data_IF_434666859312
#
_entry.id   IF_434666859312
#
_cell.length_a   1.000
_cell.length_b   1.000
_cell.length_c   1.000
_cell.angle_alpha   90.00
_cell.angle_beta   90.00
_cell.angle_gamma   90.00
#
_symmetry.space_group_name_H-M   'P 1'
#
loop_
_entity.id
_entity.type
_entity.pdbx_description
1 polymer ?
#
# COMPACT_ATOMS: atom_id res chain seq x y z
N UNK A 1 0.85 -15.59 17.71
CA UNK A 1 -0.17 -14.41 17.46
C UNK A 1 -1.34 -14.39 17.71
N UNK A 2 -1.50 -15.48 18.10
CA UNK A 2 -3.27 -15.90 19.06
C UNK A 2 -3.36 -14.75 20.41
N UNK A 3 -2.62 -14.56 21.37
CA UNK A 3 -2.36 -13.72 22.30
C UNK A 3 -2.24 -12.79 22.02
N UNK A 4 -0.96 -12.31 21.00
CA UNK A 4 -1.15 -10.86 20.15
C UNK A 4 -2.20 -10.47 19.84
N UNK A 5 -3.00 -11.24 18.96
CA UNK A 5 -4.29 -10.53 18.60
C UNK A 5 -5.40 -10.21 19.69
N UNK A 6 -5.19 -10.91 21.24
CA UNK A 6 -6.17 -10.21 21.92
C UNK A 6 -5.79 -9.46 22.84
N UNK A 7 -4.17 -9.19 23.02
CA UNK A 7 -3.92 -8.04 23.52
C UNK A 7 -4.07 -6.84 22.68
N UNK A 8 -4.14 -6.60 21.16
CA UNK A 8 -4.08 -5.65 20.38
C UNK A 8 -5.20 -5.24 20.45
N UNK A 9 -7.10 -6.11 20.46
CA UNK A 9 -8.16 -5.49 20.71
C UNK A 9 -8.31 -5.28 22.13
N UNK A 10 -7.62 -5.78 23.47
CA UNK A 10 -8.09 -4.96 24.85
C UNK A 10 -7.24 -3.77 24.60
N UNK A 11 -6.49 -3.35 23.78
CA UNK A 11 -5.43 -2.08 24.01
C UNK A 11 -6.17 -1.12 22.89
N UNK A 12 -7.34 -1.41 22.14
CA UNK A 12 -7.87 -0.87 20.52
C UNK A 12 -6.37 -0.76 19.68
N UNK A 13 -5.31 -1.37 19.22
CA UNK A 13 -4.88 -1.24 18.17
C UNK A 13 -5.07 -2.55 17.26
N UNK A 14 -4.54 -1.62 16.20
CA UNK A 14 -4.82 -2.30 15.02
C UNK A 14 -3.41 -3.35 14.98
N UNK A 15 -3.75 -4.62 13.82
CA UNK A 15 -2.57 -5.53 13.80
C UNK A 15 -1.72 -5.66 12.64
N UNK A 16 -0.72 -5.92 12.35
CA UNK A 16 -0.03 -5.64 11.19
C UNK A 16 1.06 -7.06 10.68
N UNK A 17 1.06 -7.82 9.59
CA UNK A 17 1.86 -8.80 9.50
C UNK A 17 1.98 -9.02 7.73
N UNK A 18 2.75 -9.76 7.88
CA UNK A 18 3.35 -9.85 6.32
C UNK A 18 2.93 -11.68 6.45
N UNK A 19 1.93 -11.74 4.96
CA UNK A 19 1.35 -12.84 4.40
C UNK A 19 1.56 -13.18 3.37
N UNK A 20 1.34 -14.53 2.80
CA UNK A 20 1.56 -15.28 1.76
C UNK A 20 2.15 -14.33 0.48
N UNK A 21 3.67 -14.17 0.98
CA UNK A 21 4.08 -12.96 0.00
C UNK A 21 5.02 -14.45 -1.19
N UNK A 22 5.20 -15.52 -0.80
CA UNK A 22 5.68 -16.31 -1.41
C UNK A 22 5.26 -18.10 -2.01
N UNK A 23 6.12 -18.36 -2.38
CA UNK A 23 4.83 -19.75 -2.42
C UNK A 23 6.01 -20.86 -1.38
N UNK A 24 7.00 -20.22 -0.79
CA UNK A 24 7.45 -21.43 0.50
C UNK A 24 6.53 -21.01 1.55
N UNK A 25 5.90 -19.75 1.74
CA UNK A 25 4.78 -19.49 2.86
C UNK A 25 3.46 -20.64 2.43
N UNK A 26 3.06 -20.57 1.60
CA UNK A 26 2.42 -21.57 0.88
C UNK A 26 2.34 -22.54 1.62
N UNK A 27 3.52 -23.17 1.02
CA UNK A 27 4.10 -24.71 1.01
C UNK A 27 4.24 -25.18 3.50
N UNK A 28 4.60 -24.37 3.74
CA UNK A 28 4.86 -24.41 4.60
C UNK A 28 3.79 -24.04 5.52
N UNK A 29 2.89 -23.34 5.74
CA UNK A 29 1.57 -23.09 5.95
C UNK A 29 0.54 -24.75 5.75
N UNK A 30 0.76 -25.14 4.78
CA UNK A 30 0.05 -26.48 4.16
C UNK A 30 1.12 -27.58 5.02
N UNK A 31 2.20 -27.75 5.39
CA UNK A 31 2.72 -28.45 5.64
C UNK A 31 2.80 -28.68 7.67
N UNK A 32 2.71 -27.40 7.63
CA UNK A 32 2.68 -26.92 9.33
C UNK A 32 0.89 -27.08 10.43
N UNK A 33 0.21 -26.38 9.35
CA UNK A 33 -0.91 -25.90 10.12
C UNK A 33 -1.60 -26.93 9.16
N UNK A 34 -2.04 -27.20 8.04
CA UNK A 34 -3.25 -28.27 6.90
C UNK A 34 -4.08 -27.28 6.34
N UNK A 35 -3.50 -25.49 6.15
CA UNK A 35 -4.37 -25.05 5.70
C UNK A 35 -3.36 -23.81 5.46
N UNK A 36 -3.94 -23.24 4.62
CA UNK A 36 -3.68 -21.73 3.39
C UNK A 36 -2.92 -20.83 4.71
N UNK A 37 -2.50 -19.76 4.28
CA UNK A 37 -1.98 -18.68 5.20
C UNK A 37 -3.02 -17.77 5.60
N UNK A 38 -4.08 -17.33 4.73
CA UNK A 38 -5.42 -16.22 4.91
C UNK A 38 -6.16 -17.08 6.03
N UNK A 39 -6.63 -18.72 5.78
CA UNK A 39 -7.51 -19.76 6.77
C UNK A 39 -6.63 -19.24 8.38
N UNK A 40 -5.32 -19.94 8.27
CA UNK A 40 -4.47 -19.54 9.68
C UNK A 40 -4.26 -18.13 10.12
N UNK A 41 -4.78 -17.53 9.51
CA UNK A 41 -4.82 -16.10 9.68
C UNK A 41 -6.21 -15.53 10.62
N UNK A 42 -6.53 -16.68 9.66
CA UNK A 42 -8.68 -16.17 10.65
C UNK A 42 -8.61 -17.26 11.69
N UNK A 43 -8.10 -18.29 11.70
CA UNK A 43 -8.02 -19.07 12.89
C UNK A 43 -7.13 -18.59 14.40
N UNK A 44 -6.43 -17.93 14.06
CA UNK A 44 -5.65 -16.89 14.77
C UNK A 44 -6.25 -15.48 15.38
N UNK A 45 -7.28 -15.67 14.52
CA UNK A 45 -7.90 -13.93 15.24
C UNK A 45 -7.41 -12.85 14.47
N UNK A 46 -6.28 -13.32 13.50
CA UNK A 46 -5.81 -12.28 12.33
C UNK A 46 -6.90 -11.94 11.24
N UNK A 47 -7.57 -11.30 11.58
CA UNK A 47 -8.96 -10.96 9.95
C UNK A 47 -9.76 -10.37 10.89
N UNK A 48 -10.34 -9.20 10.08
CA UNK A 48 -11.14 -7.92 10.75
C UNK A 48 -10.44 -6.40 10.36
N UNK A 49 -11.56 -5.94 10.73
CA UNK A 49 -11.49 -4.44 10.34
C UNK A 49 -10.66 -3.50 11.08
N UNK A 50 -9.92 -4.27 11.66
CA UNK A 50 -8.79 -3.91 13.04
C UNK A 50 -7.38 -4.54 12.54
N UNK A 51 -7.08 -5.02 11.21
CA UNK A 51 -5.83 -6.31 10.90
C UNK A 51 -5.90 -5.69 9.56
N UNK A 52 -4.44 -5.78 8.94
CA UNK A 52 -3.71 -5.63 7.64
C UNK A 52 -2.95 -6.52 7.44
N UNK A 53 -2.70 -6.80 6.41
CA UNK A 53 -1.16 -7.85 5.40
C UNK A 53 -0.70 -7.10 4.46
N UNK A 54 0.47 -7.09 4.64
CA UNK A 54 1.63 -6.76 3.81
C UNK A 54 1.39 -7.80 2.35
N UNK A 55 1.78 -7.45 1.28
CA UNK A 55 2.45 -8.60 0.33
C UNK A 55 0.71 -8.99 -0.50
N UNK A 56 0.55 -10.14 0.33
CA UNK A 56 -0.68 -10.86 -0.14
C UNK A 56 -0.48 -11.65 -1.65
N UNK A 57 0.60 -12.00 -1.76
CA UNK A 57 1.14 -11.90 -3.53
C UNK A 57 -0.10 -13.52 -4.10
N UNK A 58 0.39 -14.34 -2.52
CA UNK A 58 -0.27 -16.05 -2.94
C UNK A 58 -1.50 -16.22 -2.94
N UNK A 59 -2.54 -15.26 -2.47
CA UNK A 59 -4.00 -15.46 -1.96
C UNK A 59 -4.62 -16.38 -3.36
N UNK A 60 -5.54 -16.91 -2.47
CA UNK A 60 -6.58 -17.26 -3.86
C UNK A 60 -7.53 -16.74 -3.38
N UNK A 61 -8.61 -17.06 -4.26
CA UNK A 61 -9.94 -16.33 -4.56
C UNK A 61 -10.72 -17.11 -3.18
N UNK A 62 -10.37 -18.05 -2.34
CA UNK A 62 -11.00 -18.20 -0.78
C UNK A 62 -11.15 -17.19 -0.13
N UNK A 63 -9.68 -16.75 0.39
CA UNK A 63 -8.36 -15.93 0.94
C UNK A 63 -9.12 -14.62 0.69
N UNK A 64 -9.04 -14.36 -0.78
CA UNK A 64 -9.70 -13.22 -1.13
C UNK A 64 -10.98 -13.10 -0.22
N UNK A 65 -12.06 -13.48 -0.57
CA UNK A 65 -13.27 -13.48 -0.32
C UNK A 65 -13.27 -13.47 1.32
N UNK A 66 -12.41 -14.49 2.24
CA UNK A 66 -12.53 -14.11 3.38
C UNK A 66 -11.96 -12.69 3.95
N UNK A 67 -10.94 -11.98 3.30
CA UNK A 67 -10.49 -10.67 2.92
C UNK A 67 -11.64 -9.64 3.16
N UNK A 68 -12.39 -9.80 2.20
CA UNK A 68 -13.32 -9.02 1.67
C UNK A 68 -14.00 -8.78 3.00
N UNK A 69 -15.32 -10.38 2.84
CA UNK A 69 -16.12 -10.25 4.41
C UNK A 69 -16.08 -9.93 5.87
N UNK A 70 -14.70 -10.50 5.97
CA UNK A 70 -13.77 -10.03 7.39
C UNK A 70 -13.84 -8.40 7.78
N UNK A 71 -13.36 -7.79 6.27
CA UNK A 71 -12.73 -6.44 5.96
C UNK A 71 -11.44 -6.55 6.26
N UNK A 72 -10.99 -7.45 6.37
CA UNK A 72 -9.34 -7.43 6.53
C UNK A 72 -8.63 -6.35 5.17
N UNK A 73 -7.73 -5.61 5.67
CA UNK A 73 -6.68 -4.97 4.67
C UNK A 73 -5.54 -5.44 4.07
N UNK A 74 -5.17 -4.78 3.23
CA UNK A 74 -4.12 -5.04 2.37
C UNK A 74 -2.90 -3.88 1.92
N UNK A 75 -1.77 -4.14 2.25
CA UNK A 75 -0.80 -3.62 1.52
C UNK A 75 0.10 -3.67 0.80
N UNK A 76 -0.35 -3.80 -0.07
CA UNK A 76 0.27 -3.79 -1.18
C UNK A 76 2.09 -3.38 -1.84
N UNK A 77 3.01 -4.04 -1.69
CA UNK A 77 4.44 -3.67 -2.14
C UNK A 77 5.08 -4.03 -3.26
N UNK A 78 4.29 -3.40 -4.22
CA UNK A 78 4.72 -4.08 -5.58
C UNK A 78 6.43 -3.99 -5.95
N UNK A 79 7.03 -2.72 -5.44
CA UNK A 79 8.76 -3.03 -5.55
C UNK A 79 9.31 -3.97 -5.34
N UNK A 80 9.08 -4.10 -3.87
CA UNK A 80 9.23 -5.24 -3.06
C UNK A 80 9.13 -6.67 -3.31
N UNK A 81 7.77 -6.83 -3.65
CA UNK A 81 7.23 -8.03 -4.84
C UNK A 81 8.20 -8.41 -5.70
N UNK A 82 8.66 -7.68 -6.53
CA UNK A 82 9.70 -7.44 -7.71
C UNK A 82 10.72 -7.90 -7.88
N UNK A 83 11.44 -7.06 -6.30
CA UNK A 83 12.82 -7.18 -6.16
C UNK A 83 12.84 -8.33 -5.53
N UNK A 84 12.33 -9.48 -4.65
CA UNK A 84 12.61 -10.46 -4.15
C UNK A 84 12.06 -11.58 -4.79
N UNK A 85 11.55 -11.34 -6.63
CA UNK A 85 10.62 -12.55 -7.33
C UNK A 85 9.75 -13.02 -6.23
N UNK A 86 8.64 -12.38 -5.44
CA UNK A 86 7.63 -12.91 -5.14
C UNK A 86 6.42 -13.10 -5.72
N UNK A 87 6.17 -12.62 -6.84
CA UNK A 87 5.17 -12.20 -7.92
C UNK A 87 4.92 -10.92 -8.29
N UNK A 88 3.18 -11.03 -8.84
CA UNK A 88 2.63 -9.85 -9.03
C UNK A 88 1.30 -10.61 -7.69
N UNK A 89 0.93 -9.65 -6.83
CA UNK A 89 -0.09 -9.90 -6.04
C UNK A 89 -1.62 -9.04 -7.06
N UNK A 90 -2.44 -10.25 -6.66
CA UNK A 90 -3.99 -9.84 -7.63
C UNK A 90 -4.44 -8.44 -7.20
N UNK A 91 -4.13 -7.55 -6.53
CA UNK A 91 -4.70 -6.25 -5.93
C UNK A 91 -5.53 -5.98 -6.83
N UNK A 92 -5.82 -5.78 -7.92
CA UNK A 92 -7.43 -5.74 -8.62
C UNK A 92 -8.07 -6.36 -8.58
N UNK A 93 -7.93 -8.15 -8.67
CA UNK A 93 -9.05 -8.83 -8.03
C UNK A 93 -9.46 -8.54 -6.57
N UNK A 94 -8.63 -8.68 -5.84
CA UNK A 94 -9.10 -8.18 -4.72
C UNK A 94 -9.75 -6.51 -3.95
N UNK A 95 -9.48 -5.65 -4.68
CA UNK A 95 -10.48 -4.10 -4.74
C UNK A 95 -11.71 -4.59 -5.51
N UNK A 96 -11.78 -5.79 -6.38
CA UNK A 96 -13.09 -5.86 -7.05
C UNK A 96 -13.46 -6.43 -6.00
N UNK A 97 -13.35 -7.14 -5.29
CA UNK A 97 -14.30 -8.22 -4.28
C UNK A 97 -14.55 -7.38 -3.28
N UNK A 98 -13.89 -6.16 -3.25
CA UNK A 98 -14.12 -5.30 -2.21
C UNK A 98 -13.05 -5.44 -1.13
N UNK A 99 -11.75 -5.95 -1.01
CA UNK A 99 -10.77 -5.76 0.05
C UNK A 99 -10.26 -4.53 -0.15
N UNK A 100 -10.15 -3.92 1.26
CA UNK A 100 -9.22 -2.48 1.09
C UNK A 100 -8.00 -2.68 0.80
N UNK A 101 -7.10 -2.08 0.20
CA UNK A 101 -6.02 -1.96 -0.42
C UNK A 101 -5.13 -0.40 0.24
N UNK A 102 -4.02 -0.42 0.36
CA UNK A 102 -3.68 0.42 0.38
C UNK A 102 -2.06 -0.06 -0.10
N UNK A 103 -0.72 0.74 -0.19
CA UNK A 103 0.30 0.93 -1.06
C UNK A 103 1.46 0.68 0.51
N UNK A 104 2.64 0.02 0.52
CA UNK A 104 3.45 0.10 1.34
C UNK A 104 4.55 0.01 0.60
N UNK A 105 5.91 0.40 0.82
CA UNK A 105 7.43 0.43 0.59
C UNK A 105 8.15 -0.44 0.92
N UNK A 106 7.51 -1.09 2.31
CA UNK A 106 8.80 -2.47 2.69
C UNK A 106 9.66 -1.66 3.19
N UNK A 107 10.66 -2.79 3.62
CA UNK A 107 12.24 -2.69 4.74
C UNK A 107 13.12 -2.39 3.67
N UNK A 108 14.31 -1.64 3.93
CA UNK A 108 14.80 -0.93 3.17
C UNK A 108 16.20 -2.38 2.43
N UNK A 109 16.06 -2.80 2.98
CA UNK A 109 16.67 -3.98 2.36
C UNK A 109 16.16 -4.97 1.29
N UNK A 110 14.45 -4.55 1.31
CA UNK A 110 13.66 -5.37 -0.02
C UNK A 110 13.42 -4.24 -0.71
N UNK A 111 13.27 -3.14 -0.38
CA UNK A 111 13.21 -2.11 -1.72
C UNK A 111 14.29 -1.13 -1.78
N UNK A 112 14.39 -0.14 -3.07
CA UNK A 112 15.80 0.40 -3.43
C UNK A 112 15.18 1.63 -2.95
N UNK A 113 13.60 1.99 -2.71
CA UNK A 113 13.54 3.23 -2.35
C UNK A 113 12.37 3.79 -1.63
N UNK A 114 12.44 4.54 -0.65
CA UNK A 114 11.51 4.98 0.19
C UNK A 114 10.30 5.88 -0.37
N UNK A 115 10.32 5.59 -1.47
CA UNK A 115 9.13 6.14 -2.57
C UNK A 115 7.62 5.93 -2.87
N UNK A 116 6.36 6.25 -2.19
CA UNK A 116 5.46 5.68 -2.59
C UNK A 116 4.85 5.63 -3.80
N UNK A 117 5.05 7.22 -4.64
CA UNK A 117 4.67 7.42 -5.82
C UNK A 117 5.50 6.33 -6.63
N UNK A 118 6.58 5.86 -6.62
CA UNK A 118 6.88 5.13 -7.79
C UNK A 118 6.57 3.21 -7.28
N UNK A 119 5.82 3.45 -6.05
CA UNK A 119 5.09 1.99 -5.68
C UNK A 119 3.46 1.81 -6.22
N UNK A 120 2.75 3.27 -6.09
CA UNK A 120 1.75 3.27 -7.58
C UNK A 120 1.95 3.74 -9.32
N UNK A 121 3.07 3.97 -9.36
CA UNK A 121 3.81 3.82 -10.29
C UNK A 121 3.83 2.16 -11.46
N UNK A 122 4.65 1.62 -9.87
CA UNK A 122 4.73 -0.11 -10.32
C UNK A 122 3.22 -0.88 -9.93
N UNK A 123 2.49 -0.94 -9.40
CA UNK A 123 0.81 -1.46 -8.86
C UNK A 123 0.59 -0.79 -10.13
N UNK A 124 0.18 0.30 -10.80
CA UNK A 124 -0.01 -0.07 -12.35
C UNK A 124 0.33 -0.38 -13.35
N UNK A 125 1.44 -0.67 -12.99
CA UNK A 125 1.99 -1.49 -14.39
C UNK A 125 1.82 -2.91 -14.80
N UNK A 126 2.29 -3.03 -13.23
CA UNK A 126 1.83 -4.58 -12.91
C UNK A 126 0.44 -5.30 -13.25
N UNK A 127 -0.78 -4.25 -12.62
CA UNK A 127 -1.84 -4.89 -12.91
C UNK A 127 -2.14 -5.07 -14.08
N UNK A 128 -1.60 -3.79 -15.37
CA UNK A 128 -1.76 -4.30 -16.59
C UNK A 128 -1.20 -4.90 -17.44
N UNK A 129 -0.01 -5.27 -17.33
CA UNK A 129 0.79 -5.90 -17.59
C UNK A 129 -0.21 -7.44 -17.45
N UNK A 130 -0.70 -7.96 -16.17
CA UNK A 130 -1.39 -8.93 -16.08
C UNK A 130 -2.91 -8.90 -16.48
N UNK A 131 -3.41 -8.08 -16.75
CA UNK A 131 -5.08 -8.08 -16.23
C UNK A 131 -5.58 -6.94 -17.87
N UNK A 132 -4.27 -6.61 -18.73
CA UNK A 132 -4.74 -5.73 -19.70
C UNK A 132 -4.65 -3.97 -19.56
N UNK A 133 -4.84 -3.59 -20.64
CA UNK A 133 -4.18 -2.22 -20.55
C UNK A 133 -5.45 -1.17 -19.56
N UNK A 134 -6.04 -1.82 -19.09
CA UNK A 134 -7.26 -0.47 -18.50
C UNK A 134 -7.92 -1.39 -16.86
N UNK A 135 -6.81 -1.84 -16.69
CA UNK A 135 -6.59 -2.92 -15.29
C UNK A 135 -6.88 -2.10 -14.30
N UNK A 136 -6.07 -0.59 -14.33
CA UNK A 136 -5.83 -0.08 -13.42
C UNK A 136 -5.41 1.38 -13.87
N UNK A 137 -5.90 2.17 -13.39
CA UNK A 137 -5.45 3.81 -14.11
C UNK A 137 -4.81 4.49 -12.78
N UNK A 138 -4.20 5.57 -13.63
CA UNK A 138 -3.31 6.24 -12.80
C UNK A 138 -4.07 6.27 -11.62
N UNK A 139 -5.17 6.92 -11.20
CA UNK A 139 -6.04 7.58 -10.14
C UNK A 139 -6.63 6.65 -9.09
N UNK A 140 -6.71 5.33 -9.64
CA UNK A 140 -6.97 4.11 -8.74
C UNK A 140 -6.10 3.62 -7.96
N UNK A 141 -4.13 3.78 -8.53
CA UNK A 141 -3.00 3.83 -8.25
C UNK A 141 -2.55 4.96 -7.44
N UNK A 142 -3.06 5.93 -7.70
CA UNK A 142 -3.12 7.22 -6.34
C UNK A 142 -3.68 6.69 -5.06
N UNK A 143 -5.03 6.33 -5.35
CA UNK A 143 -6.12 6.10 -4.31
C UNK A 143 -5.35 5.00 -3.15
N UNK A 144 -4.80 4.04 -3.70
CA UNK A 144 -3.78 3.12 -3.28
C UNK A 144 -3.10 4.12 -2.36
N UNK A 145 -2.45 4.90 -2.82
CA UNK A 145 -1.32 5.45 -2.25
C UNK A 145 -1.55 6.82 -1.26
N UNK A 146 -2.92 7.15 -0.89
CA UNK A 146 -3.34 8.22 -0.49
C UNK A 146 -4.81 7.36 0.07
N UNK A 147 -6.03 7.78 -0.07
CA UNK A 147 -7.17 7.20 0.56
C UNK A 147 -7.06 5.65 1.15
N UNK A 148 -6.82 4.80 0.33
CA UNK A 148 -6.48 3.54 0.77
C UNK A 148 -5.58 3.10 2.25
N UNK A 149 -4.44 3.76 1.92
CA UNK A 149 -3.50 3.43 2.80
C UNK A 149 -3.58 3.81 4.44
N UNK A 150 -4.62 5.36 4.29
CA UNK A 150 -5.28 5.87 5.53
C UNK A 150 -6.24 4.94 5.61
N UNK A 151 -6.91 4.29 5.13
CA UNK A 151 -8.82 3.26 5.55
C UNK A 151 -7.66 2.23 5.80
N UNK A 152 -6.94 1.40 5.31
CA UNK A 152 -6.47 0.41 6.11
C UNK A 152 -5.56 0.49 7.49
N UNK A 153 -4.83 1.63 7.76
CA UNK A 153 -4.30 1.66 8.60
C UNK A 153 -5.76 2.72 10.10
N UNK A 154 -6.94 3.14 9.65
CA UNK A 154 -8.10 3.31 10.67
C UNK A 154 -7.69 4.51 10.67
N UNK A 155 -7.40 5.70 9.30
CA UNK A 155 -6.94 7.00 9.60
C UNK A 155 -7.74 7.52 8.76
N UNK A 156 -9.29 7.51 8.93
CA UNK A 156 -10.33 8.46 7.59
C UNK A 156 -10.14 9.91 8.03
N UNK A 157 -9.89 10.16 8.53
CA UNK A 157 -9.35 11.78 8.78
C UNK A 157 -7.95 11.95 7.59
N UNK A 158 -7.33 10.98 7.40
CA UNK A 158 -5.93 10.85 6.41
C UNK A 158 -6.28 10.60 4.85
N UNK A 159 -5.57 11.01 3.91
CA UNK A 159 -5.35 10.60 2.52
C UNK A 159 -6.47 11.23 1.88
N UNK A 160 -7.28 12.55 2.52
CA UNK A 160 -7.76 13.47 1.67
C UNK A 160 -8.24 14.83 1.66
N UNK A 161 -8.22 15.52 0.88
CA UNK A 161 -8.81 16.87 0.77
C UNK A 161 -10.20 16.91 1.03
N UNK A 162 -10.18 17.65 2.43
CA UNK A 162 -11.45 17.48 2.85
C UNK A 162 -11.69 18.57 4.02
N UNK A 163 -12.59 19.70 4.02
CA UNK A 163 -12.82 20.39 5.49
C UNK A 163 -13.19 19.46 6.11
N UNK A 164 -12.04 19.40 7.55
CA UNK A 164 -12.26 18.64 8.78
C UNK A 164 -10.76 17.29 8.41
N UNK A 165 -10.56 16.96 7.47
CA UNK A 165 -9.49 16.13 7.14
C UNK A 165 -7.97 16.81 8.01
N UNK A 166 -7.03 16.06 7.51
CA UNK A 166 -5.83 15.80 8.41
C UNK A 166 -5.01 17.20 7.08
N UNK A 167 -4.28 18.70 7.89
CA UNK A 167 -3.51 18.74 6.64
C UNK A 167 -1.84 18.24 6.34
N UNK A 168 -2.83 17.40 5.91
CA UNK A 168 -1.04 16.42 5.10
C UNK A 168 -1.04 16.50 3.50
N UNK A 169 -0.27 17.04 2.93
CA UNK A 169 -0.25 17.89 1.54
C UNK A 169 1.34 17.30 0.92
N UNK A 170 1.04 16.59 -0.03
CA UNK A 170 2.15 16.67 -1.37
C UNK A 170 1.89 16.93 -2.20
N UNK A 171 2.98 18.46 -2.53
CA UNK A 171 2.69 19.03 -3.88
C UNK A 171 3.79 19.03 -4.87
N UNK A 172 3.20 18.71 -6.07
CA UNK A 172 4.10 18.30 -6.74
C UNK A 172 4.43 19.15 -8.29
N UNK A 173 5.57 19.12 -8.86
CA UNK A 173 6.00 19.89 -9.86
C UNK A 173 5.74 18.95 -11.15
N UNK A 174 4.65 19.20 -12.14
CA UNK A 174 4.37 18.29 -13.55
C UNK A 174 4.93 18.93 -14.51
N UNK A 175 5.17 20.78 -14.24
CA UNK A 175 5.64 21.57 -15.48
C UNK A 175 6.39 21.16 -16.14
N UNK A 176 7.45 20.13 -15.68
CA UNK A 176 8.88 19.97 -16.46
C UNK A 176 8.65 19.26 -18.15
N UNK A 177 9.29 19.23 -18.74
CA UNK A 177 9.76 18.80 -20.18
C UNK A 177 9.40 17.69 -20.03
N UNK A 178 10.18 16.86 -19.13
CA UNK A 178 9.87 15.25 -18.96
C UNK A 178 8.51 15.00 -18.68
N UNK A 179 7.51 16.15 -18.47
CA UNK A 179 6.12 16.24 -18.38
C UNK A 179 5.07 16.22 -19.50
N UNK A 180 6.14 16.65 -20.62
CA UNK A 180 5.23 17.08 -22.32
C UNK A 180 4.35 15.84 -23.03
N UNK A 181 3.43 16.24 -23.00
CA UNK A 181 2.73 14.72 -23.76
C UNK A 181 1.74 13.98 -23.54
N UNK A 182 1.08 14.91 -22.00
CA UNK A 182 -0.13 13.95 -21.74
C UNK A 182 -0.90 15.30 -21.10
N UNK A 183 -2.54 15.02 -20.51
CA UNK A 183 -3.15 16.34 -20.41
C UNK A 183 -3.66 15.45 -18.70
N UNK A 184 -2.99 14.45 -18.53
CA UNK A 184 -3.91 14.14 -17.20
C UNK A 184 -3.16 14.39 -16.22
N UNK A 185 -3.40 14.84 -15.46
CA UNK A 185 -2.62 15.62 -14.04
C UNK A 185 -1.57 13.78 -13.39
N UNK A 186 -2.83 13.44 -13.33
CA UNK A 186 -2.87 11.74 -12.42
C UNK A 186 -1.59 11.34 -13.29
N UNK A 187 -1.90 10.43 -14.73
CA UNK A 187 -0.95 9.96 -14.97
C UNK A 187 0.45 10.89 -15.72
N UNK A 188 0.77 12.07 -15.20
CA UNK A 188 1.88 12.87 -15.57
C UNK A 188 2.70 12.72 -13.98
N UNK A 189 2.27 12.72 -13.06
CA UNK A 189 2.72 12.37 -11.81
C UNK A 189 3.44 11.20 -11.77
N UNK A 190 2.66 9.76 -12.26
CA UNK A 190 2.93 8.44 -12.45
C UNK A 190 4.05 8.26 -13.18
N UNK A 191 4.25 9.15 -14.27
CA UNK A 191 4.97 8.73 -15.49
C UNK A 191 6.47 8.72 -15.57
N UNK A 192 6.87 9.23 -14.58
CA UNK A 192 8.38 9.14 -14.18
C UNK A 192 8.87 9.33 -12.49
N UNK A 193 10.00 9.42 -12.47
CA UNK A 193 10.61 9.76 -10.79
C UNK A 193 10.15 11.43 -10.53
N UNK A 194 9.46 11.38 -9.87
CA UNK A 194 9.03 13.12 -9.52
C UNK A 194 9.87 13.37 -8.04
N UNK A 195 10.30 14.66 -7.87
CA UNK A 195 10.09 15.19 -6.47
C UNK A 195 9.09 15.94 -5.95
N UNK A 196 8.75 15.74 -4.68
CA UNK A 196 8.15 16.90 -4.20
C UNK A 196 8.40 18.38 -3.92
N UNK A 197 7.68 18.88 -3.93
CA UNK A 197 8.65 20.32 -4.07
C UNK A 197 7.70 20.93 -3.35
N UNK A 198 6.76 20.82 -2.43
CA UNK A 198 6.32 21.12 -1.14
C UNK A 198 5.70 20.08 -0.23
N UNK A 199 6.20 19.84 1.00
CA UNK A 199 5.19 18.72 1.81
C UNK A 199 4.95 19.95 2.97
N UNK A 200 3.78 19.25 3.40
CA UNK A 200 2.75 20.36 4.20
C UNK A 200 2.06 18.71 5.40
N UNK A 201 2.48 18.55 6.72
CA UNK A 201 2.07 17.58 7.33
C UNK A 201 1.86 18.03 8.51
N UNK A 202 0.58 17.67 8.99
CA UNK A 202 -0.43 17.96 10.05
C UNK A 202 -0.47 19.96 10.08
N UNK A 203 -0.36 20.38 9.01
CA UNK A 203 -0.34 22.19 8.68
C UNK A 203 0.88 22.70 9.17
N UNK A 204 1.96 21.67 9.02
CA UNK A 204 3.21 22.16 8.90
C UNK A 204 4.24 22.28 7.88
N UNK A 205 4.62 22.95 7.25
CA UNK A 205 5.84 22.88 5.89
C UNK A 205 6.87 22.23 6.61
N UNK A 206 7.00 21.12 6.30
CA UNK A 206 8.19 19.87 5.92
C UNK A 206 9.53 20.67 5.07
N UNK A 207 8.97 20.29 4.08
CA UNK A 207 9.44 20.65 2.25
C UNK A 207 8.73 21.83 1.78
N UNK A 208 9.98 22.85 1.26
CA UNK A 208 9.75 23.91 0.74
C UNK A 208 10.65 24.00 -0.37
N UNK A 209 10.04 24.21 -2.05
CA UNK A 209 11.13 24.03 -3.06
C UNK A 209 11.77 22.89 -2.92
N UNK A 210 11.47 21.96 -2.82
CA UNK A 210 12.55 20.92 -2.64
C UNK A 210 13.43 20.59 -1.49
N UNK A 211 13.41 21.76 -0.43
CA UNK A 211 14.28 21.04 0.49
C UNK A 211 13.92 21.05 1.90
N UNK A 212 14.24 20.16 2.57
CA UNK A 212 13.98 19.95 4.36
C UNK A 212 13.80 21.54 4.85
N UNK A 213 12.44 21.69 5.63
CA UNK A 213 13.12 23.31 6.03
C UNK A 213 13.06 22.87 7.57
N UNK A 214 13.26 21.53 8.17
CA UNK A 214 13.04 21.48 10.02
C UNK A 214 13.88 21.01 10.26
N UNK A 215 15.25 20.40 9.44
CA UNK A 215 16.72 20.24 9.72
C UNK A 215 17.35 21.11 9.04
N UNK A 216 18.30 21.23 9.08
CA UNK A 216 19.94 21.91 8.55
C UNK A 216 20.41 20.47 8.13
N UNK A 217 20.89 19.88 7.02
CA UNK A 217 20.88 18.94 5.80
C UNK A 217 22.91 18.94 5.86
N UNK A 218 23.30 20.05 6.52
CA UNK A 218 24.63 20.03 7.87
C UNK A 218 24.95 18.95 8.89
N UNK A 219 23.73 18.65 9.10
CA UNK A 219 23.59 17.61 10.59
C UNK A 219 23.05 16.21 10.57
N UNK A 220 22.97 16.13 9.55
CA UNK A 220 22.30 14.38 8.54
C UNK A 220 23.65 13.96 7.73
#
# INVERSE_FOLDING_TARGET
>A
MRDTAVLARDKKVTLHTHLAENEEDIAYSLEKFGCRPGQYAEELGWTGKDVWHAHCVKLDKQEINLFSRSRTGVSHCPCSNCRLGSGIAPINEMLTSGVHGGLGVDGSASNDSGSLISEARQAMLLQRVSNGADAMSAMDALELATRGGADILGRPECGRIQVGARGDLAIWDISGIDSAGSWDPAALLLAGPKKVKHLVVEGRIIVWDGKIVTVKMSEV
#
